data_IF_415337204912
#
_entry.id   IF_415337204912
#
_cell.length_a   1.000
_cell.length_b   1.000
_cell.length_c   1.000
_cell.angle_alpha   90.00
_cell.angle_beta   90.00
_cell.angle_gamma   90.00
#
_symmetry.space_group_name_H-M   'P 1'
#
loop_
_entity.id
_entity.type
_entity.pdbx_description
1 polymer ?
#
# COMPACT_ATOMS: atom_id res chain seq x y z
N UNK A 1 7.60 3.66 19.06
CA UNK A 1 6.25 4.75 18.95
C UNK A 1 6.40 4.21 17.32
N UNK A 2 4.95 3.83 17.08
CA UNK A 2 4.66 3.84 15.45
C UNK A 2 3.34 4.74 15.30
N UNK A 3 3.60 6.42 15.73
CA UNK A 3 2.88 7.29 15.05
C UNK A 3 2.77 7.48 13.36
N UNK A 4 1.69 8.17 12.89
CA UNK A 4 2.19 8.31 11.83
C UNK A 4 3.15 9.62 11.63
N UNK A 5 3.64 10.17 10.86
CA UNK A 5 4.05 11.50 10.41
C UNK A 5 3.14 12.38 10.19
N UNK A 6 3.52 13.68 10.69
CA UNK A 6 2.52 14.73 10.25
C UNK A 6 2.48 15.05 9.10
N UNK A 7 2.16 14.44 8.06
CA UNK A 7 1.84 14.70 6.62
C UNK A 7 0.57 15.03 6.07
N UNK A 8 -0.16 15.53 5.61
CA UNK A 8 -1.53 15.58 5.24
C UNK A 8 -2.04 14.33 4.52
N UNK A 9 -3.46 14.30 5.58
CA UNK A 9 -3.97 13.15 4.72
C UNK A 9 -4.55 13.11 3.74
N UNK A 10 -4.22 12.20 2.85
CA UNK A 10 -5.06 11.66 1.55
C UNK A 10 -6.70 12.80 1.21
N UNK A 11 -6.72 13.49 0.72
CA UNK A 11 -7.84 14.20 0.07
C UNK A 11 -7.95 13.93 -1.62
N UNK A 12 -8.92 14.85 -2.41
CA UNK A 12 -9.40 14.45 -3.72
C UNK A 12 -8.12 15.08 -4.12
N UNK A 13 -7.66 16.22 -3.59
CA UNK A 13 -6.57 17.07 -4.54
C UNK A 13 -4.81 17.11 -4.22
N UNK A 14 -4.80 16.22 -2.85
CA UNK A 14 -3.27 16.17 -2.84
C UNK A 14 -1.98 14.38 -3.24
N UNK A 15 -3.24 13.55 -3.89
CA UNK A 15 -2.43 12.72 -3.92
C UNK A 15 -1.16 12.29 -4.46
N UNK A 16 -0.83 13.12 -5.33
CA UNK A 16 0.96 13.05 -5.73
C UNK A 16 1.91 13.28 -4.42
N UNK A 17 1.31 14.44 -3.84
CA UNK A 17 2.42 14.91 -2.38
C UNK A 17 2.05 14.03 -1.04
N UNK A 18 1.10 13.28 -1.07
CA UNK A 18 0.49 12.30 0.04
C UNK A 18 1.11 11.07 -0.59
N UNK A 19 0.99 10.76 -1.61
CA UNK A 19 1.94 9.50 -2.51
C UNK A 19 3.65 9.65 -2.09
N UNK A 20 4.29 10.43 -2.06
CA UNK A 20 5.76 10.38 -1.92
C UNK A 20 6.16 10.36 -0.29
N UNK A 21 5.40 10.94 0.52
CA UNK A 21 5.20 11.32 1.51
C UNK A 21 4.86 10.30 2.46
N UNK A 22 3.48 9.42 1.95
CA UNK A 22 3.11 7.96 2.50
C UNK A 22 4.57 6.60 2.28
N UNK A 23 5.10 7.15 1.07
CA UNK A 23 6.14 6.36 0.21
C UNK A 23 7.09 6.22 1.08
N UNK A 24 7.69 7.84 1.34
CA UNK A 24 8.51 7.99 2.08
C UNK A 24 8.98 6.81 3.59
N UNK A 25 7.30 7.24 4.05
CA UNK A 25 7.45 6.94 5.69
C UNK A 25 7.30 5.45 5.76
N UNK A 26 6.16 4.68 4.94
CA UNK A 26 6.96 3.23 4.63
C UNK A 26 8.05 2.92 4.29
N UNK A 27 8.69 3.17 3.46
CA UNK A 27 10.64 3.24 3.43
C UNK A 27 10.96 2.87 4.28
N UNK A 28 11.15 4.19 5.91
CA UNK A 28 11.18 4.09 6.79
C UNK A 28 10.61 2.76 7.90
N UNK A 29 9.93 2.48 7.74
CA UNK A 29 9.31 1.66 8.26
C UNK A 29 9.84 0.25 7.91
N UNK A 30 10.61 0.10 6.97
CA UNK A 30 11.28 -1.24 6.19
C UNK A 30 9.95 -2.37 5.14
N UNK A 31 8.76 -1.62 5.15
CA UNK A 31 7.22 -2.22 5.23
C UNK A 31 6.76 -1.34 3.74
N UNK A 32 8.01 -0.74 2.33
CA UNK A 32 7.26 -0.25 1.35
C UNK A 32 7.24 -1.85 0.21
N UNK A 33 8.24 -2.52 0.60
CA UNK A 33 8.35 -3.60 -0.21
C UNK A 33 7.01 -4.47 -0.44
N UNK A 34 5.85 -4.79 0.36
CA UNK A 34 4.74 -5.33 0.70
C UNK A 34 3.85 -3.96 -0.29
N UNK A 35 3.99 -2.93 -0.25
CA UNK A 35 3.22 -2.29 -0.89
C UNK A 35 3.34 -2.05 -2.39
N UNK A 36 4.62 -1.98 -2.82
CA UNK A 36 5.09 -1.73 -4.34
C UNK A 36 4.76 -3.36 -4.70
N UNK A 37 4.51 -4.72 -4.22
CA UNK A 37 4.16 -5.51 -4.53
C UNK A 37 5.63 -6.60 -5.07
N UNK A 38 6.87 -5.96 -4.70
CA UNK A 38 8.28 -6.56 -4.55
C UNK A 38 8.53 -7.28 -3.62
N UNK A 39 7.69 -7.91 -2.21
CA UNK A 39 7.69 -8.90 -1.79
C UNK A 39 6.34 -9.70 -1.74
N UNK A 40 6.51 -10.87 -2.19
CA UNK A 40 5.01 -12.21 -2.44
C UNK A 40 4.80 -12.18 -1.15
N UNK A 41 3.98 -12.90 -0.92
CA UNK A 41 3.72 -13.22 0.08
C UNK A 41 4.01 -14.83 -0.14
N UNK A 42 4.85 -15.96 1.30
CA UNK A 42 5.43 -16.97 1.52
C UNK A 42 4.22 -17.68 1.11
N UNK A 43 4.66 -18.72 0.04
CA UNK A 43 3.69 -20.14 0.05
C UNK A 43 4.00 -21.22 0.67
N UNK A 44 2.90 -21.36 1.38
CA UNK A 44 3.27 -22.95 2.10
C UNK A 44 3.20 -24.29 1.56
N UNK A 45 4.23 -25.15 1.73
CA UNK A 45 3.93 -26.29 1.47
C UNK A 45 2.79 -27.18 1.91
N UNK A 46 2.64 -28.55 0.84
CA UNK A 46 1.87 -29.43 1.86
C UNK A 46 2.04 -29.87 3.05
N UNK A 47 2.82 -29.81 3.90
CA UNK A 47 3.43 -30.20 4.91
C UNK A 47 3.77 -29.08 5.98
N UNK A 48 3.54 -27.94 6.26
CA UNK A 48 4.22 -26.55 6.07
C UNK A 48 5.43 -27.18 7.42
N UNK A 49 6.39 -26.55 7.15
CA UNK A 49 7.31 -26.22 8.07
C UNK A 49 7.28 -25.09 9.53
N UNK A 50 7.67 -25.34 10.17
CA UNK A 50 7.59 -23.71 11.39
C UNK A 50 8.62 -22.64 10.83
N UNK A 51 9.27 -22.93 9.87
CA UNK A 51 9.95 -21.92 9.26
C UNK A 51 9.09 -21.09 8.40
N UNK A 52 8.23 -22.24 7.04
CA UNK A 52 7.39 -21.43 6.22
C UNK A 52 6.26 -20.94 7.16
N UNK A 53 5.58 -21.34 7.85
CA UNK A 53 4.68 -20.37 9.04
C UNK A 53 4.99 -19.51 9.34
N UNK A 54 6.30 -19.43 9.80
CA UNK A 54 6.29 -17.78 10.86
C UNK A 54 7.13 -16.53 9.67
N UNK A 55 7.66 -17.32 8.55
CA UNK A 55 7.83 -16.98 6.92
C UNK A 55 6.55 -16.13 6.63
N UNK A 56 5.13 -16.71 7.05
CA UNK A 56 4.01 -16.02 6.32
C UNK A 56 3.90 -15.17 7.15
N UNK A 57 3.55 -15.54 8.58
CA UNK A 57 3.23 -14.59 9.20
C UNK A 57 3.97 -13.39 9.47
N UNK A 58 5.43 -13.51 9.75
CA UNK A 58 5.91 -12.26 9.37
C UNK A 58 5.76 -11.58 7.90
N UNK A 59 5.32 -11.82 7.57
CA UNK A 59 5.14 -11.40 6.08
C UNK A 59 3.19 -10.67 6.10
N UNK A 60 2.32 -11.64 6.77
CA UNK A 60 1.16 -10.68 7.60
C UNK A 60 1.19 -9.74 8.06
N UNK A 61 1.97 -9.56 9.13
CA UNK A 61 1.82 -8.72 10.57
C UNK A 61 2.80 -7.37 9.34
N UNK A 62 3.59 -7.62 8.65
CA UNK A 62 3.95 -6.07 7.74
C UNK A 62 2.85 -6.30 6.21
N UNK A 63 2.03 -6.69 6.13
CA UNK A 63 1.15 -6.20 5.17
C UNK A 63 0.08 -5.39 6.35
N UNK A 64 0.01 -6.45 7.08
CA UNK A 64 -1.42 -5.69 7.79
C UNK A 64 -0.84 -4.13 8.70
N UNK A 65 0.62 -3.96 9.10
CA UNK A 65 0.98 -2.20 9.52
C UNK A 65 0.76 -1.91 8.58
N UNK A 66 1.26 -2.34 6.97
CA UNK A 66 1.16 -1.27 5.71
C UNK A 66 -0.45 -1.14 5.38
N UNK A 67 -1.33 -1.88 5.76
CA UNK A 67 -2.48 -1.46 5.29
C UNK A 67 -2.98 -0.70 6.05
N UNK A 68 -2.94 -0.73 7.55
CA UNK A 68 -3.10 0.31 8.70
C UNK A 68 -2.95 1.94 8.63
N UNK A 69 -1.42 1.68 8.25
CA UNK A 69 -0.55 2.89 8.01
C UNK A 69 -1.20 3.69 6.60
N UNK A 70 -1.44 3.32 5.86
CA UNK A 70 -2.03 3.81 5.12
C UNK A 70 -3.69 3.90 5.00
N UNK A 71 -4.26 3.62 5.81
CA UNK A 71 -5.99 3.70 5.99
C UNK A 71 -6.10 5.01 6.84
N UNK A 72 -5.25 5.23 8.12
CA UNK A 72 -4.90 6.10 9.03
C UNK A 72 -4.52 7.62 8.34
N UNK A 73 -3.67 7.01 7.35
CA UNK A 73 -3.55 8.53 6.13
C UNK A 73 -4.15 9.20 5.40
N UNK A 74 -5.63 8.16 5.29
CA UNK A 74 -6.24 8.92 4.44
C UNK A 74 -7.65 9.68 5.07
N UNK A 75 -8.32 10.88 4.91
CA UNK A 75 -9.62 11.54 5.06
C UNK A 75 -10.45 10.90 5.40
N UNK A 76 -11.58 10.94 6.30
CA UNK A 76 -12.67 10.06 6.45
C UNK A 76 -13.48 9.94 5.36
N UNK A 77 -13.89 11.19 4.78
CA UNK A 77 -14.37 11.04 3.64
C UNK A 77 -13.76 10.27 2.31
N UNK A 78 -12.54 10.33 2.10
CA UNK A 78 -12.04 9.41 1.21
C UNK A 78 -11.98 7.67 1.66
N UNK A 79 -12.20 7.33 2.89
CA UNK A 79 -12.31 5.94 3.31
C UNK A 79 -13.18 5.09 2.55
N UNK A 80 -14.36 5.60 2.36
CA UNK A 80 -15.76 4.45 1.53
C UNK A 80 -14.99 4.43 0.15
N UNK A 81 -13.97 4.83 -0.66
CA UNK A 81 -13.48 4.21 -1.44
C UNK A 81 -12.59 2.92 -1.10
N UNK A 82 -12.67 2.56 0.27
CA UNK A 82 -11.46 1.73 0.91
C UNK A 82 -12.65 0.11 1.78
N UNK A 83 -13.84 0.60 1.89
CA UNK A 83 -14.36 -0.75 2.42
C UNK A 83 -14.51 -1.64 1.78
N UNK A 84 -14.08 -1.79 -0.05
CA UNK A 84 -14.19 -2.81 -0.57
C UNK A 84 -12.89 -3.20 -0.74
N UNK A 85 -11.75 -2.76 -0.51
CA UNK A 85 -10.41 -3.26 -0.49
C UNK A 85 -9.86 -3.73 0.73
N UNK A 86 -10.44 -5.31 0.75
CA UNK A 86 -9.69 -5.85 2.30
C UNK A 86 -8.77 -6.71 1.49
N UNK A 87 -8.32 -6.92 0.95
CA UNK A 87 -7.74 -8.68 0.24
C UNK A 87 -6.64 -7.90 -1.01
N UNK A 88 -6.91 -7.26 -1.41
CA UNK A 88 -5.36 -7.06 -2.21
C UNK A 88 -4.25 -5.90 -2.15
N UNK A 89 -3.59 -5.73 -2.53
CA UNK A 89 -2.42 -4.96 -2.31
C UNK A 89 -2.94 -3.53 -2.55
N UNK A 90 -3.30 -2.73 -1.19
CA UNK A 90 -4.58 -1.57 -1.23
C UNK A 90 -4.17 -0.56 -2.13
N UNK A 91 -2.96 -0.54 -2.58
CA UNK A 91 -1.95 0.56 -3.27
C UNK A 91 -2.41 0.72 -4.57
N UNK A 92 -2.47 -0.66 -5.27
CA UNK A 92 -3.05 -0.80 -6.84
C UNK A 92 -4.47 -0.25 -6.94
N UNK A 93 -5.54 -0.21 -6.24
CA UNK A 93 -6.61 0.08 -6.49
C UNK A 93 -6.48 1.93 -5.76
N UNK A 94 -6.13 1.99 -4.70
CA UNK A 94 -5.62 3.89 -4.81
C UNK A 94 -5.09 4.29 -5.60
N UNK A 95 -3.91 3.68 -6.26
CA UNK A 95 -3.77 4.62 -7.73
C UNK A 95 -4.77 4.49 -8.81
N UNK A 96 -5.39 2.68 -9.04
CA UNK A 96 -7.01 3.28 -9.70
C UNK A 96 -7.87 4.39 -9.80
N UNK A 97 -8.14 4.31 -8.40
CA UNK A 97 -9.34 5.25 -8.33
C UNK A 97 -8.97 7.03 -8.32
N UNK A 98 -7.46 7.27 -7.63
CA UNK A 98 -7.21 8.51 -7.56
C UNK A 98 -6.98 8.74 -9.36
N UNK A 99 -5.86 8.16 -10.11
CA UNK A 99 -5.99 8.06 -11.66
C UNK A 99 -7.04 8.06 -12.56
N UNK A 100 -7.91 7.56 -11.90
CA UNK A 100 -9.04 7.52 -12.93
C UNK A 100 -10.03 8.42 -12.80
N UNK A 101 -10.20 9.10 -11.91
CA UNK A 101 -10.65 10.86 -11.41
C UNK A 101 -9.96 11.52 -12.82
N UNK A 102 -8.89 11.41 -13.28
CA UNK A 102 -8.13 12.14 -14.61
C UNK A 102 -8.86 11.29 -15.69
N UNK A 103 -9.83 12.04 -16.71
CA UNK A 103 -9.83 11.49 -18.09
C UNK A 103 -8.56 11.76 -18.48
N UNK A 104 -7.86 10.54 -18.67
CA UNK A 104 -6.90 10.03 -19.83
C UNK A 104 -5.55 9.80 -19.34
N UNK A 105 -5.68 8.19 -18.80
CA UNK A 105 -4.75 7.41 -18.96
C UNK A 105 -4.94 6.10 -18.44
N UNK A 106 -5.86 5.22 -18.99
CA UNK A 106 -6.31 3.93 -18.97
C UNK A 106 -4.95 2.82 -18.78
N UNK A 107 -4.38 2.39 -18.02
CA UNK A 107 -3.38 0.79 -18.26
C UNK A 107 -2.43 0.83 -19.04
N UNK A 108 -1.17 1.95 -18.09
CA UNK A 108 0.27 1.25 -18.80
C UNK A 108 0.82 2.59 -17.88
N UNK A 109 0.93 2.73 -16.97
CA UNK A 109 1.92 4.04 -16.06
C UNK A 109 2.71 3.83 -14.84
N UNK A 110 3.23 2.21 -14.49
CA UNK A 110 4.36 1.93 -13.96
C UNK A 110 5.92 1.77 -14.53
N UNK A 111 6.04 1.12 -15.56
CA UNK A 111 7.09 0.89 -16.41
C UNK A 111 7.83 2.24 -16.59
N UNK A 112 6.80 2.76 -17.29
CA UNK A 112 6.91 4.56 -17.87
C UNK A 112 7.27 5.86 -16.43
N UNK A 113 6.76 5.12 -14.95
CA UNK A 113 7.13 6.17 -13.92
C UNK A 113 8.81 6.17 -13.59
N UNK A 114 9.16 4.98 -13.98
CA UNK A 114 10.55 4.62 -13.24
C UNK A 114 11.67 4.19 -14.15
N UNK A 115 11.31 4.42 -15.27
CA UNK A 115 12.24 4.07 -17.01
C UNK A 115 13.13 5.57 -16.47
N UNK A 116 13.86 5.83 -15.90
CA UNK A 116 15.57 5.93 -16.14
C UNK A 116 16.53 5.44 -15.38
#
# INVERSE_FOLDING_TARGET
SSSLPNFTKLNASNYPTWCGEMQAYLRSQGIWHIVSGQSKAPTLSSTPKDTEEAALDAWNLKSDKAAGYIYLAVEDNQKVHFANISDDPMWAALASIHLQKHPGARFNAYDDLFSI
#
